data_IF_413606604199
#
_entry.id   IF_413606604199
#
_cell.length_a   1.000
_cell.length_b   1.000
_cell.length_c   1.000
_cell.angle_alpha   90.00
_cell.angle_beta   90.00
_cell.angle_gamma   90.00
#
_symmetry.space_group_name_H-M   'P 1'
#
loop_
_entity.id
_entity.type
_entity.pdbx_description
1 polymer ?
#
# COMPACT_ATOMS: atom_id res chain seq x y z
N UNK A 1 33.58 30.64 22.92
CA UNK A 1 34.58 30.64 24.30
C UNK A 1 33.05 29.83 25.20
N UNK A 2 34.23 28.61 25.91
CA UNK A 2 33.99 28.02 26.87
C UNK A 2 33.05 26.33 26.48
N UNK A 3 33.28 25.35 26.02
CA UNK A 3 33.62 24.21 27.18
C UNK A 3 32.50 23.28 27.42
N UNK A 4 32.44 22.34 26.87
CA UNK A 4 32.77 20.85 27.26
C UNK A 4 32.57 20.44 28.35
N UNK A 5 31.45 19.35 28.89
CA UNK A 5 31.85 18.76 29.81
C UNK A 5 30.83 17.01 29.33
N UNK A 6 31.88 16.27 29.15
CA UNK A 6 31.44 14.93 29.14
C UNK A 6 31.51 14.20 30.23
N UNK A 7 30.28 13.28 30.38
CA UNK A 7 30.39 12.25 31.95
C UNK A 7 30.12 11.30 31.02
N UNK A 8 31.39 10.07 30.87
CA UNK A 8 31.56 8.72 31.18
C UNK A 8 31.22 7.89 32.74
N UNK A 9 30.02 7.03 32.33
CA UNK A 9 30.19 6.09 33.42
C UNK A 9 30.62 4.74 32.83
N UNK A 10 31.32 4.21 33.25
CA UNK A 10 31.52 2.52 32.71
C UNK A 10 30.86 1.92 34.16
N UNK A 11 29.94 1.03 34.16
CA UNK A 11 30.77 -0.38 35.59
C UNK A 11 30.89 -1.68 35.04
N UNK A 12 31.74 -2.34 36.15
CA UNK A 12 32.16 -3.51 35.59
C UNK A 12 31.69 -4.56 35.86
N UNK A 13 31.59 -5.66 35.62
CA UNK A 13 31.47 -7.36 35.62
C UNK A 13 31.81 -7.58 36.99
N UNK A 14 30.97 -8.60 37.14
CA UNK A 14 31.35 -10.04 38.25
C UNK A 14 30.70 -11.13 37.68
N UNK A 15 31.99 -11.92 37.76
CA UNK A 15 31.51 -13.23 37.21
C UNK A 15 31.60 -14.05 39.15
N UNK A 16 30.88 -14.80 39.13
CA UNK A 16 31.08 -15.96 39.74
C UNK A 16 30.82 -17.58 39.35
N UNK A 17 31.55 -18.21 39.55
CA UNK A 17 31.79 -19.48 38.87
C UNK A 17 31.52 -20.32 40.70
N UNK A 18 30.75 -21.53 40.63
CA UNK A 18 30.91 -22.42 41.69
C UNK A 18 30.77 -23.85 41.38
N UNK A 19 31.81 -24.61 41.21
CA UNK A 19 31.29 -26.44 40.75
C UNK A 19 31.03 -26.86 41.76
N UNK A 20 30.91 -28.22 41.80
CA UNK A 20 30.46 -29.06 43.07
C UNK A 20 29.98 -30.33 42.67
N UNK A 21 31.25 -31.64 42.80
CA UNK A 21 31.28 -32.83 42.24
C UNK A 21 30.87 -33.33 42.95
N UNK A 22 30.24 -34.64 43.28
CA UNK A 22 30.01 -35.77 43.94
C UNK A 22 29.12 -36.86 43.23
N UNK A 23 29.56 -38.20 42.84
CA UNK A 23 30.15 -39.28 43.08
C UNK A 23 29.23 -40.35 43.42
N UNK A 24 28.67 -41.40 43.01
CA UNK A 24 28.71 -42.85 43.40
C UNK A 24 27.79 -43.81 43.19
N UNK A 25 27.58 -44.54 42.83
CA UNK A 25 27.43 -45.78 42.49
C UNK A 25 27.14 -46.98 42.17
N UNK A 26 27.25 -47.76 41.07
CA UNK A 26 27.07 -49.12 41.24
C UNK A 26 25.97 -50.02 41.64
N UNK A 27 25.28 -50.90 40.92
CA UNK A 27 25.18 -51.90 40.77
C UNK A 27 24.54 -52.28 39.96
N UNK A 28 24.51 -53.66 38.51
CA UNK A 28 23.90 -54.72 38.24
C UNK A 28 23.77 -55.84 39.20
N UNK A 29 22.74 -56.96 39.20
CA UNK A 29 23.05 -57.81 37.90
C UNK A 29 21.39 -58.80 37.16
N UNK A 30 21.34 -58.89 36.30
CA UNK A 30 21.54 -60.44 35.57
C UNK A 30 20.58 -61.32 36.07
N UNK A 31 19.38 -61.58 35.21
CA UNK A 31 19.25 -63.05 34.19
C UNK A 31 18.00 -63.43 34.66
N UNK A 32 17.63 -63.72 33.52
CA UNK A 32 16.76 -65.01 32.76
C UNK A 32 15.50 -65.28 32.04
N UNK A 33 15.42 -65.12 30.70
CA UNK A 33 14.41 -66.18 30.14
C UNK A 33 13.43 -66.40 30.52
N UNK A 34 11.94 -66.44 29.35
CA UNK A 34 11.59 -67.43 28.32
C UNK A 34 11.12 -66.65 27.45
N UNK A 35 10.81 -67.33 26.53
CA UNK A 35 10.05 -67.58 25.06
C UNK A 35 8.43 -67.38 25.32
N UNK A 36 7.74 -66.92 24.84
CA UNK A 36 6.51 -67.78 24.07
C UNK A 36 6.21 -66.56 22.65
N UNK A 37 5.88 -67.05 22.03
CA UNK A 37 4.89 -66.07 20.36
C UNK A 37 3.65 -66.25 20.54
N UNK A 38 3.14 -65.25 19.96
CA UNK A 38 1.86 -65.60 19.35
C UNK A 38 1.56 -63.96 18.57
N UNK A 39 1.42 -64.51 17.27
CA UNK A 39 1.27 -63.30 16.24
C UNK A 39 -0.17 -62.61 16.25
N UNK A 40 -0.21 -61.28 16.10
CA UNK A 40 -1.30 -60.54 14.84
C UNK A 40 -1.17 -59.33 14.98
N UNK A 41 -1.29 -59.19 13.52
CA UNK A 41 -1.73 -57.93 12.91
C UNK A 41 -1.13 -56.83 13.14
N UNK A 42 -0.27 -56.55 12.11
CA UNK A 42 0.18 -55.16 11.84
C UNK A 42 -1.01 -54.72 11.45
N UNK A 43 -1.25 -53.22 11.48
CA UNK A 43 -2.25 -52.25 11.41
C UNK A 43 -0.79 -51.18 11.55
N UNK A 44 -0.35 -51.06 9.68
CA UNK A 44 0.55 -49.83 9.55
C UNK A 44 -0.60 -48.43 9.95
N UNK A 45 0.17 -47.93 11.01
CA UNK A 45 -0.30 -46.19 11.55
C UNK A 45 0.87 -45.66 10.45
N UNK A 46 0.68 -45.27 9.56
CA UNK A 46 1.30 -44.32 8.14
C UNK A 46 1.14 -42.97 9.45
N UNK A 47 2.70 -42.96 9.71
CA UNK A 47 3.10 -41.82 10.65
C UNK A 47 3.04 -40.60 9.36
N UNK A 48 1.92 -39.78 8.69
CA UNK A 48 2.37 -38.83 8.11
C UNK A 48 3.67 -38.21 8.63
N UNK A 49 4.65 -37.80 8.24
CA UNK A 49 5.80 -37.17 8.67
C UNK A 49 4.88 -35.76 8.10
N UNK A 50 5.06 -34.86 9.17
CA UNK A 50 4.80 -33.85 8.36
C UNK A 50 6.29 -33.33 7.54
N UNK A 51 5.79 -32.90 6.40
CA UNK A 51 6.47 -32.88 5.58
C UNK A 51 7.28 -30.74 5.96
N UNK A 52 8.40 -31.26 6.40
CA UNK A 52 9.08 -29.89 6.91
C UNK A 52 9.02 -29.28 5.55
N UNK A 53 8.60 -27.63 5.72
CA UNK A 53 8.04 -26.55 4.88
C UNK A 53 9.34 -26.34 4.21
N UNK A 54 9.18 -26.95 2.92
CA UNK A 54 10.16 -26.57 1.69
C UNK A 54 10.44 -24.90 2.34
N UNK A 55 11.72 -24.80 1.94
CA UNK A 55 12.64 -23.32 1.92
C UNK A 55 11.87 -22.64 0.85
N UNK A 56 10.73 -21.59 1.56
CA UNK A 56 10.05 -21.19 0.47
C UNK A 56 10.65 -19.62 0.23
N UNK A 57 10.63 -19.20 -0.57
CA UNK A 57 11.14 -17.75 -1.01
C UNK A 57 10.53 -17.09 0.03
N UNK A 58 11.44 -16.04 0.46
CA UNK A 58 10.43 -15.30 0.94
C UNK A 58 10.35 -13.60 0.04
N UNK A 59 9.26 -12.90 -0.34
CA UNK A 59 8.62 -11.70 -0.92
C UNK A 59 9.42 -10.90 0.10
N UNK A 60 10.33 -9.81 -0.40
CA UNK A 60 10.36 -8.76 0.59
C UNK A 60 9.26 -7.38 -0.44
N UNK A 61 8.67 -7.28 0.32
CA UNK A 61 7.24 -6.45 -0.15
C UNK A 61 7.27 -4.81 0.25
N UNK A 62 7.73 -3.76 -0.15
CA UNK A 62 7.11 -2.83 0.00
C UNK A 62 5.87 -1.80 -0.32
N UNK A 63 5.78 -0.86 0.71
CA UNK A 63 4.54 -0.22 0.65
C UNK A 63 4.86 0.97 0.98
N UNK A 64 3.66 2.57 0.09
CA UNK A 64 3.67 3.35 0.80
C UNK A 64 2.41 4.06 1.92
N UNK A 65 2.63 4.70 3.10
CA UNK A 65 1.75 4.84 3.86
C UNK A 65 0.63 5.68 3.81
N UNK A 66 -0.66 5.13 3.85
CA UNK A 66 -1.61 5.33 2.98
C UNK A 66 -2.77 4.19 1.96
N UNK A 67 -3.82 5.16 1.80
CA UNK A 67 -4.51 4.10 1.01
C UNK A 67 -4.09 2.49 0.18
N UNK A 68 -2.75 2.82 -0.36
CA UNK A 68 -2.31 1.83 -1.41
C UNK A 68 -2.10 0.43 -0.34
N UNK A 69 -1.19 0.82 1.14
CA UNK A 69 -1.25 -0.26 2.16
C UNK A 69 -2.15 -0.55 2.66
N UNK A 70 -3.47 0.07 2.53
CA UNK A 70 -4.60 -0.60 3.88
C UNK A 70 -5.27 -1.52 2.90
N UNK A 71 -5.40 -2.30 1.66
CA UNK A 71 -5.48 -3.72 0.89
C UNK A 71 -4.79 -4.36 1.39
N UNK A 72 -3.57 -4.40 2.09
CA UNK A 72 -2.42 -5.25 2.60
C UNK A 72 -2.46 -5.58 4.36
N UNK A 73 -3.84 -4.50 4.89
CA UNK A 73 -3.27 -5.06 6.32
C UNK A 73 -4.11 -6.40 6.86
N UNK A 74 -4.80 -7.28 6.21
CA UNK A 74 -5.03 -8.15 6.43
C UNK A 74 -3.83 -9.54 5.85
N UNK A 75 -3.31 -9.27 4.96
CA UNK A 75 -2.48 -9.95 4.63
C UNK A 75 -1.01 -9.84 5.38
N UNK A 76 -0.61 -9.20 6.11
CA UNK A 76 0.07 -8.19 7.03
C UNK A 76 0.13 -8.99 8.51
N UNK A 77 -1.32 -9.06 8.94
CA UNK A 77 -1.79 -9.55 10.33
C UNK A 77 -1.54 -11.06 10.18
N UNK A 78 -2.05 -11.64 8.64
CA UNK A 78 -1.98 -13.70 8.59
C UNK A 78 -0.12 -13.79 8.59
N UNK A 79 0.30 -12.97 7.79
CA UNK A 79 2.21 -13.09 7.87
C UNK A 79 2.42 -13.05 9.21
N UNK A 80 2.10 -12.35 10.09
CA UNK A 80 3.16 -11.83 11.22
C UNK A 80 2.31 -13.44 12.10
N UNK A 81 1.14 -13.78 12.56
CA UNK A 81 1.00 -14.67 12.68
C UNK A 81 1.08 -16.37 12.46
N UNK A 82 1.72 -16.57 11.25
CA UNK A 82 1.97 -17.62 10.05
C UNK A 82 1.24 -18.10 9.69
N UNK A 83 0.03 -17.24 9.38
CA UNK A 83 -1.16 -17.98 8.81
C UNK A 83 -1.06 -17.70 7.19
N UNK A 84 -0.14 -17.05 6.47
CA UNK A 84 0.18 -16.47 5.30
C UNK A 84 0.30 -18.13 4.45
N UNK A 85 0.03 -18.34 3.09
CA UNK A 85 0.56 -19.24 2.69
C UNK A 85 1.79 -19.25 1.57
N UNK A 86 2.22 -17.64 1.68
CA UNK A 86 3.21 -17.01 1.49
C UNK A 86 4.22 -16.82 2.37
N UNK A 87 5.86 -16.58 1.97
CA UNK A 87 6.31 -16.14 2.84
C UNK A 87 6.54 -14.36 2.33
N UNK A 88 6.32 -13.21 3.66
CA UNK A 88 7.00 -12.51 3.18
C UNK A 88 7.28 -11.30 4.74
N UNK A 89 8.21 -10.84 4.14
CA UNK A 89 8.97 -9.44 3.99
C UNK A 89 8.57 -8.03 3.75
N UNK A 90 7.63 -7.49 4.62
CA UNK A 90 6.88 -5.89 5.20
C UNK A 90 7.97 -4.99 5.33
N UNK A 91 8.27 -3.76 4.42
CA UNK A 91 8.12 -2.70 4.28
C UNK A 91 7.33 -1.27 4.44
N UNK A 92 7.17 -0.65 5.33
CA UNK A 92 6.56 0.62 4.58
C UNK A 92 6.85 1.70 4.97
N UNK A 93 7.17 2.83 4.30
CA UNK A 93 7.33 4.27 4.09
C UNK A 93 6.53 5.18 3.68
N UNK A 94 7.17 6.69 3.88
CA UNK A 94 6.11 7.81 3.92
C UNK A 94 6.73 8.08 2.52
N UNK A 95 7.68 7.98 2.18
CA UNK A 95 7.91 9.00 0.91
C UNK A 95 8.37 7.86 -0.50
N UNK A 96 7.61 8.16 -1.58
CA UNK A 96 7.53 7.37 -2.52
C UNK A 96 8.81 7.05 -3.40
N UNK A 97 9.76 7.72 -3.60
CA UNK A 97 10.77 7.65 -4.31
C UNK A 97 11.99 6.91 -2.87
N UNK A 98 11.65 6.15 -1.59
CA UNK A 98 12.36 5.01 -1.22
C UNK A 98 11.98 3.99 -1.69
N UNK A 99 11.30 3.92 -2.02
CA UNK A 99 10.01 2.70 -2.95
C UNK A 99 10.84 2.65 -4.09
N UNK A 100 11.51 3.85 -4.61
CA UNK A 100 11.87 3.77 -6.34
C UNK A 100 13.44 2.89 -5.92
N UNK A 101 14.15 3.96 -5.38
CA UNK A 101 15.27 3.04 -4.41
C UNK A 101 15.41 2.01 -4.50
N UNK A 102 14.56 1.05 -3.41
CA UNK A 102 14.97 0.20 -2.74
C UNK A 102 14.39 -0.84 -3.89
N UNK A 103 13.42 -0.84 -4.98
CA UNK A 103 13.39 -1.36 -6.28
C UNK A 103 14.35 -1.22 -6.98
N UNK A 104 14.88 -0.40 -7.43
CA UNK A 104 16.44 0.02 -8.34
C UNK A 104 17.31 -1.20 -7.71
N UNK A 105 17.49 -0.98 -6.11
CA UNK A 105 18.63 -1.62 -5.44
C UNK A 105 18.39 -3.04 -5.39
N UNK A 106 17.45 -3.64 -5.71
CA UNK A 106 17.11 -5.37 -5.31
C UNK A 106 16.37 -4.96 -3.97
N UNK A 107 16.20 -4.58 -3.01
CA UNK A 107 15.92 -4.10 -1.77
C UNK A 107 14.88 -4.76 -1.60
N UNK A 108 13.56 -4.42 -2.43
CA UNK A 108 12.34 -4.95 -2.88
C UNK A 108 12.09 -6.01 -3.93
N UNK A 109 11.35 -6.78 -3.53
CA UNK A 109 10.89 -7.76 -5.07
C UNK A 109 9.36 -6.64 -5.73
N UNK A 110 8.58 -6.59 -4.70
CA UNK A 110 7.40 -5.97 -5.15
C UNK A 110 7.15 -4.49 -4.09
N UNK A 111 6.70 -3.47 -5.11
CA UNK A 111 6.31 -2.43 -4.72
C UNK A 111 4.79 -1.96 -4.59
N UNK A 112 4.11 -1.38 -3.94
CA UNK A 112 3.01 -1.00 -3.80
C UNK A 112 2.91 0.94 -3.94
N UNK A 113 2.85 1.32 -4.91
CA UNK A 113 3.50 2.43 -6.02
C UNK A 113 2.22 3.21 -6.36
N UNK A 114 2.53 5.02 -6.43
CA UNK A 114 1.71 5.83 -7.25
C UNK A 114 1.87 5.36 -8.76
N UNK A 115 0.42 5.09 -9.27
CA UNK A 115 0.46 5.01 -10.75
C UNK A 115 1.41 5.56 -11.85
N UNK A 116 1.56 6.44 -11.35
CA UNK A 116 2.42 7.15 -12.76
C UNK A 116 3.99 6.58 -12.35
N UNK A 117 4.42 6.74 -11.19
CA UNK A 117 5.86 5.85 -10.35
C UNK A 117 6.28 5.01 -10.96
N UNK A 118 5.19 3.65 -11.32
CA UNK A 118 5.00 2.81 -11.71
C UNK A 118 5.66 2.79 -13.00
N UNK A 119 5.42 3.79 -14.06
CA UNK A 119 5.73 3.65 -15.54
C UNK A 119 7.00 4.60 -15.67
N UNK A 120 7.17 5.37 -14.94
CA UNK A 120 8.65 6.24 -14.29
C UNK A 120 9.95 5.43 -14.10
N UNK A 121 9.35 4.45 -12.94
CA UNK A 121 9.78 2.95 -12.61
C UNK A 121 10.47 1.97 -13.62
N UNK A 122 9.77 2.04 -14.58
CA UNK A 122 9.56 0.93 -15.65
C UNK A 122 10.73 1.50 -16.60
N UNK A 123 10.84 3.12 -17.20
CA UNK A 123 11.46 3.36 -17.84
C UNK A 123 12.99 3.43 -17.47
N UNK A 124 12.84 4.02 -16.55
CA UNK A 124 14.39 4.07 -15.58
C UNK A 124 15.03 2.91 -15.74
N UNK A 125 14.61 1.64 -15.52
CA UNK A 125 15.29 0.68 -15.20
C UNK A 125 15.08 -0.03 -16.52
N UNK A 126 14.95 0.34 -17.76
CA UNK A 126 15.38 -0.29 -19.10
C UNK A 126 14.27 -1.68 -18.89
N UNK A 127 13.22 -1.46 -18.71
CA UNK A 127 11.52 -2.10 -18.63
C UNK A 127 11.88 -3.37 -17.73
N UNK A 128 12.12 -3.42 -16.43
CA UNK A 128 12.66 -4.57 -15.40
C UNK A 128 11.68 -4.79 -14.40
N UNK A 129 10.74 -4.26 -14.57
CA UNK A 129 9.48 -3.76 -13.75
C UNK A 129 7.75 -4.46 -14.35
N UNK A 130 7.04 -4.86 -13.92
CA UNK A 130 5.91 -5.53 -14.28
C UNK A 130 4.71 -5.09 -13.41
N UNK A 131 3.66 -4.25 -13.98
CA UNK A 131 2.38 -4.31 -13.19
C UNK A 131 1.41 -5.58 -12.71
N UNK A 132 1.45 -5.87 -11.67
CA UNK A 132 0.55 -7.48 -11.20
C UNK A 132 -0.81 -6.77 -11.26
N UNK A 133 -1.16 -5.62 -10.55
CA UNK A 133 -2.46 -4.88 -10.24
C UNK A 133 -2.53 -3.33 -9.93
N UNK A 134 -3.53 -3.34 -9.94
CA UNK A 134 -4.30 -2.23 -9.44
C UNK A 134 -4.62 -2.34 -8.05
N UNK A 135 -4.03 -1.63 -7.04
CA UNK A 135 -4.32 -1.67 -5.60
C UNK A 135 -5.28 -0.85 -5.16
N UNK A 136 -5.46 0.76 -5.78
CA UNK A 136 -6.14 1.79 -5.37
C UNK A 136 -6.73 2.58 -6.45
N UNK A 137 -7.85 2.80 -6.60
CA UNK A 137 -8.53 3.71 -7.21
C UNK A 137 -8.55 5.39 -6.77
N UNK A 138 -9.31 6.27 -7.31
CA UNK A 138 -9.15 7.30 -7.14
C UNK A 138 -9.71 7.97 -5.71
N UNK A 139 -8.77 8.95 -4.94
CA UNK A 139 -8.79 9.20 -3.41
C UNK A 139 -8.88 10.26 -3.23
N UNK A 140 -9.37 11.37 -4.62
CA UNK A 140 -9.18 12.69 -4.28
C UNK A 140 -10.75 13.28 -4.29
N UNK A 141 -11.02 14.23 -3.16
CA UNK A 141 -12.18 15.12 -3.17
C UNK A 141 -12.37 16.19 -3.01
N UNK A 142 -12.90 17.01 -3.30
CA UNK A 142 -12.97 18.06 -2.71
C UNK A 142 -14.12 18.72 -1.84
N UNK A 143 -13.58 19.16 -1.21
CA UNK A 143 -14.10 19.42 0.31
C UNK A 143 -13.97 21.03 1.17
N UNK A 144 -15.91 21.49 1.20
CA UNK A 144 -16.09 22.70 1.49
C UNK A 144 -17.34 22.50 2.11
N UNK A 145 -17.91 23.86 3.07
CA UNK A 145 -19.06 23.57 3.15
C UNK A 145 -20.08 24.38 2.19
N UNK A 146 -19.78 25.19 1.12
CA UNK A 146 -20.38 25.83 0.31
C UNK A 146 -21.40 24.68 -0.43
N UNK A 147 -22.91 24.80 -0.72
CA UNK A 147 -23.38 23.36 -0.55
C UNK A 147 -24.18 23.65 -2.25
N UNK A 148 -23.19 25.02 -2.69
CA UNK A 148 -23.71 25.38 -4.18
C UNK A 148 -22.25 24.33 -4.80
N UNK A 149 -21.25 23.99 -4.54
CA UNK A 149 -20.15 23.18 -4.89
C UNK A 149 -21.07 21.80 -5.69
N UNK A 150 -21.28 21.67 -6.50
CA UNK A 150 -21.84 20.06 -7.28
C UNK A 150 -21.11 19.19 -8.55
N UNK A 151 -20.69 20.01 -9.24
CA UNK A 151 -19.75 19.42 -10.29
C UNK A 151 -18.68 20.32 -10.41
N UNK A 152 -17.42 19.86 -11.10
CA UNK A 152 -16.56 20.69 -11.27
C UNK A 152 -16.86 22.14 -11.74
N UNK A 153 -17.91 22.51 -12.66
CA UNK A 153 -18.24 23.79 -13.25
C UNK A 153 -18.17 24.56 -12.66
N UNK A 154 -18.93 23.80 -11.19
CA UNK A 154 -19.35 24.96 -10.31
C UNK A 154 -17.82 25.81 -9.44
N UNK A 155 -16.55 25.35 -9.42
CA UNK A 155 -15.53 25.57 -9.25
C UNK A 155 -14.92 26.94 -10.35
N UNK A 156 -15.83 27.42 -10.87
CA UNK A 156 -15.68 28.88 -11.39
C UNK A 156 -15.32 29.93 -10.94
N UNK A 157 -14.50 30.73 -10.41
CA UNK A 157 -14.30 31.96 -9.78
C UNK A 157 -13.91 31.73 -8.48
N UNK A 158 -13.84 30.17 -8.24
CA UNK A 158 -13.34 30.31 -6.80
C UNK A 158 -11.86 30.27 -7.05
N UNK A 159 -11.62 29.78 -5.16
CA UNK A 159 -10.16 29.56 -5.02
C UNK A 159 -10.09 28.29 -4.46
N UNK A 160 -8.99 27.15 -4.95
CA UNK A 160 -9.01 25.88 -4.50
C UNK A 160 -7.95 25.54 -4.11
N UNK A 161 -7.42 25.17 -2.61
CA UNK A 161 -6.05 25.14 -1.61
C UNK A 161 -6.44 23.34 -2.37
N UNK A 162 -5.09 22.85 -2.69
CA UNK A 162 -4.45 21.58 -2.81
C UNK A 162 -2.65 21.20 -2.73
N UNK A 163 -2.37 20.11 -3.18
CA UNK A 163 -1.18 19.69 -2.75
C UNK A 163 -0.61 19.25 -4.30
N UNK A 164 0.86 18.88 -4.16
CA UNK A 164 1.36 18.32 -4.97
C UNK A 164 1.06 18.77 -6.46
N UNK A 165 1.41 20.26 -6.68
CA UNK A 165 1.63 21.30 -8.00
C UNK A 165 2.79 20.10 -9.00
N UNK A 166 2.43 19.65 -10.49
CA UNK A 166 2.55 18.87 -11.59
C UNK A 166 2.77 17.20 -11.14
N UNK A 167 1.75 16.72 -9.86
CA UNK A 167 2.20 15.61 -9.82
C UNK A 167 0.40 15.50 -9.69
N UNK A 168 -0.07 13.93 -9.73
CA UNK A 168 -1.24 13.08 -9.84
C UNK A 168 -2.54 14.13 -9.22
N UNK A 169 -2.41 14.86 -7.87
CA UNK A 169 -3.88 15.28 -7.52
C UNK A 169 -3.81 16.97 -8.54
N UNK A 170 -2.34 17.74 -9.29
CA UNK A 170 -2.86 19.18 -10.13
C UNK A 170 -3.46 18.58 -11.30
N UNK A 171 -2.55 16.99 -12.06
CA UNK A 171 -3.32 16.38 -13.13
C UNK A 171 -4.47 16.58 -13.37
N UNK A 172 -5.29 15.44 -12.50
CA UNK A 172 -6.19 15.03 -12.08
C UNK A 172 -7.56 16.24 -11.96
N UNK A 173 -7.11 17.15 -10.85
CA UNK A 173 -8.08 18.39 -10.88
C UNK A 173 -8.10 19.07 -12.45
N UNK A 174 -6.85 19.27 -13.22
CA UNK A 174 -6.54 20.26 -14.13
C UNK A 174 -7.39 19.38 -15.72
N UNK A 175 -7.55 17.70 -15.72
CA UNK A 175 -8.00 17.09 -16.14
C UNK A 175 -9.57 17.07 -16.26
N UNK A 176 -10.30 16.70 -15.18
CA UNK A 176 -11.28 17.33 -15.00
C UNK A 176 -12.02 18.95 -14.95
N UNK A 177 -11.23 19.51 -14.61
CA UNK A 177 -11.24 21.27 -15.52
C UNK A 177 -11.83 21.42 -16.71
N UNK A 178 -11.15 20.60 -17.95
CA UNK A 178 -10.58 21.38 -19.14
C UNK A 178 -11.72 20.40 -19.67
N UNK A 179 -12.60 19.08 -19.28
CA UNK A 179 -13.48 18.60 -19.67
C UNK A 179 -14.70 19.23 -19.08
N UNK A 180 -14.74 19.73 -18.01
CA UNK A 180 -16.30 20.55 -17.62
C UNK A 180 -15.56 22.07 -18.67
N UNK A 181 -15.39 22.34 -19.34
CA UNK A 181 -15.27 23.69 -20.08
C UNK A 181 -14.51 24.60 -19.36
N UNK A 182 -13.68 24.27 -18.35
CA UNK A 182 -12.84 25.50 -17.55
C UNK A 182 -11.35 25.22 -17.44
N UNK A 183 -10.60 26.17 -17.65
CA UNK A 183 -9.23 26.34 -17.87
C UNK A 183 -8.61 26.78 -15.97
N UNK A 184 -6.91 26.36 -16.15
CA UNK A 184 -6.93 27.09 -14.85
C UNK A 184 -7.05 28.74 -14.12
N UNK A 185 -7.32 29.09 -15.67
CA UNK A 185 -7.22 30.87 -15.52
C UNK A 185 -8.87 31.30 -14.89
N UNK A 186 -9.59 29.99 -15.07
CA UNK A 186 -11.68 30.82 -14.34
C UNK A 186 -11.38 30.21 -12.99
N UNK A 187 -10.26 29.65 -12.01
CA UNK A 187 -10.37 29.00 -10.78
C UNK A 187 -8.60 29.72 -10.22
N UNK A 188 -8.36 30.02 -9.39
CA UNK A 188 -7.30 30.40 -8.01
C UNK A 188 -6.65 29.02 -7.67
N UNK A 189 -5.65 28.34 -8.68
CA UNK A 189 -5.17 27.30 -7.74
C UNK A 189 -4.22 27.83 -6.74
N UNK A 190 -4.38 27.90 -5.39
CA UNK A 190 -3.50 27.51 -4.27
C UNK A 190 -2.94 26.16 -4.09
N UNK A 191 -1.70 26.14 -4.37
CA UNK A 191 -0.43 24.71 -3.94
C UNK A 191 -0.15 25.07 -2.38
N UNK A 192 -0.13 24.30 -1.48
CA UNK A 192 0.23 24.32 -0.37
C UNK A 192 1.29 23.04 -0.30
N UNK A 193 2.24 22.94 0.89
CA UNK A 193 3.21 21.92 0.58
C UNK A 193 2.64 20.33 1.07
N UNK A 194 1.52 20.83 2.14
CA UNK A 194 1.07 19.15 2.59
C UNK A 194 -0.22 19.74 3.00
N UNK A 195 -1.23 18.24 2.95
CA UNK A 195 -2.37 18.42 2.99
C UNK A 195 -2.81 18.52 4.76
N UNK A 196 -2.24 18.78 5.22
CA UNK A 196 -2.42 19.06 6.80
C UNK A 196 -2.50 20.66 6.66
N UNK A 197 -1.91 21.45 5.53
CA UNK A 197 -2.04 22.84 5.65
C UNK A 197 -3.47 23.38 5.46
N UNK A 198 -3.74 22.48 3.96
CA UNK A 198 -5.00 22.55 3.71
C UNK A 198 -6.05 22.22 4.50
N UNK A 199 -6.18 21.41 5.51
CA UNK A 199 -7.39 21.33 6.14
C UNK A 199 -7.39 22.18 7.40
N UNK A 200 -6.19 22.78 8.01
CA UNK A 200 -6.10 24.19 8.58
C UNK A 200 -6.57 25.12 7.72
N UNK A 201 -6.75 25.36 6.47
CA UNK A 201 -7.37 26.49 5.79
C UNK A 201 -8.78 26.41 6.15
N UNK A 202 -9.12 24.98 5.85
CA UNK A 202 -10.64 24.81 5.48
C UNK A 202 -11.44 24.64 7.35
N UNK A 203 -10.59 24.79 8.26
CA UNK A 203 -11.23 24.89 9.50
C UNK A 203 -11.33 26.11 9.92
N UNK A 204 -10.22 27.38 9.68
CA UNK A 204 -10.61 28.72 9.41
C UNK A 204 -11.63 29.32 8.10
N UNK A 205 -11.57 28.67 7.18
CA UNK A 205 -11.89 29.46 6.25
C UNK A 205 -12.95 28.04 5.41
N UNK A 206 -14.47 27.67 6.12
CA UNK A 206 -14.77 26.13 5.34
C UNK A 206 -15.22 26.55 4.52
N UNK A 207 -15.71 27.72 4.02
CA UNK A 207 -16.38 28.35 2.43
C UNK A 207 -15.31 28.14 1.09
N UNK A 208 -14.22 28.19 1.73
CA UNK A 208 -13.27 27.74 0.91
C UNK A 208 -12.93 26.19 0.14
N UNK A 209 -12.81 26.09 -1.27
CA UNK A 209 -12.63 24.59 -1.58
C UNK A 209 -10.90 23.94 -1.40
N UNK A 210 -11.26 23.20 -0.76
CA UNK A 210 -9.53 21.79 -0.44
C UNK A 210 -9.71 20.77 -1.04
N UNK A 211 -9.07 20.52 -2.42
CA UNK A 211 -8.72 19.20 -2.66
C UNK A 211 -8.07 18.69 -2.03
N UNK A 212 -8.34 17.64 -1.55
CA UNK A 212 -7.86 16.95 -0.51
C UNK A 212 -7.79 14.95 -0.39
N UNK A 213 -6.73 14.14 -0.72
CA UNK A 213 -7.04 12.51 -0.57
C UNK A 213 -7.03 12.12 1.02
N UNK A 214 -7.92 10.88 0.52
CA UNK A 214 -7.99 10.18 2.01
C UNK A 214 -6.66 9.85 2.16
N UNK A 215 -6.16 9.82 4.11
CA UNK A 215 -7.89 9.87 4.83
C UNK A 215 -7.79 11.84 5.00
N UNK A 216 -7.27 12.37 4.69
CA UNK A 216 -6.85 13.90 5.41
C UNK A 216 -8.34 14.49 5.12
N UNK A 217 -9.37 13.98 4.68
CA UNK A 217 -10.60 14.42 3.75
C UNK A 217 -11.71 14.53 4.79
N UNK A 218 -11.38 13.22 5.50
CA UNK A 218 -12.30 12.30 6.95
C UNK A 218 -11.64 13.40 7.85
N UNK A 219 -10.32 13.11 8.31
CA UNK A 219 -9.25 14.19 8.89
C UNK A 219 -10.28 15.55 9.34
N UNK A 220 -10.71 16.46 8.18
CA UNK A 220 -10.80 17.60 8.13
C UNK A 220 -12.36 17.69 8.51
N UNK A 221 -13.37 17.07 7.86
CA UNK A 221 -14.43 17.01 8.34
C UNK A 221 -15.10 16.17 9.81
N UNK A 222 -14.00 15.45 10.45
CA UNK A 222 -13.53 15.42 11.61
C UNK A 222 -13.35 16.85 12.39
N UNK A 223 -13.03 17.42 12.10
CA UNK A 223 -12.60 19.00 12.64
C UNK A 223 -13.94 20.07 12.37
N UNK A 224 -14.37 19.59 11.66
CA UNK A 224 -15.32 20.96 11.61
C UNK A 224 -16.50 20.33 10.52
N UNK A 225 -17.68 20.14 11.37
CA UNK A 225 -19.08 19.08 10.68
C UNK A 225 -19.63 20.00 9.82
N UNK A 226 -19.40 21.57 9.21
CA UNK A 226 -20.06 21.87 8.55
C UNK A 226 -19.41 21.62 7.24
N UNK A 227 -18.10 20.98 7.04
CA UNK A 227 -17.57 20.49 5.88
C UNK A 227 -17.85 19.58 5.19
N UNK A 228 -18.23 19.27 3.95
CA UNK A 228 -18.65 18.10 3.51
C UNK A 228 -17.99 17.67 2.24
N UNK A 229 -17.33 16.42 1.83
CA UNK A 229 -17.20 16.23 0.42
C UNK A 229 -17.71 16.64 -0.64
N UNK A 230 -18.06 17.83 -1.45
CA UNK A 230 -18.73 18.21 -2.19
C UNK A 230 -18.31 17.73 -3.69
N UNK A 231 -17.09 17.34 -4.32
CA UNK A 231 -17.09 16.60 -5.31
C UNK A 231 -16.16 15.56 -5.43
N UNK A 232 -16.25 14.59 -5.55
CA UNK A 232 -15.55 12.97 -6.27
C UNK A 232 -14.62 12.86 -7.19
N UNK A 233 -13.76 13.50 -7.21
CA UNK A 233 -12.40 13.41 -8.96
C UNK A 233 -12.91 12.26 -9.12
N UNK A 234 -12.58 11.01 -8.50
CA UNK A 234 -13.02 9.95 -9.32
C UNK A 234 -14.53 9.79 -10.50
N UNK A 235 -15.74 10.58 -9.72
CA UNK A 235 -16.43 10.24 -10.60
C UNK A 235 -16.09 11.37 -11.71
N UNK A 236 -16.11 12.42 -11.30
CA UNK A 236 -16.03 13.22 -12.20
C UNK A 236 -14.87 12.59 -13.17
N UNK A 237 -13.89 12.54 -13.33
CA UNK A 237 -13.00 11.55 -13.96
C UNK A 237 -13.46 10.98 -14.84
N UNK A 238 -14.37 10.08 -14.35
CA UNK A 238 -14.84 8.62 -14.73
C UNK A 238 -16.15 9.45 -16.00
N UNK A 239 -16.62 10.10 -15.74
CA UNK A 239 -17.60 10.86 -16.50
C UNK A 239 -17.02 11.43 -17.76
N UNK A 240 -15.90 12.11 -17.79
CA UNK A 240 -15.01 12.46 -18.85
C UNK A 240 -14.14 11.27 -19.85
N UNK A 241 -13.95 10.62 -19.59
CA UNK A 241 -13.26 9.67 -19.92
C UNK A 241 -13.34 9.11 -21.17
N UNK A 242 -14.66 9.41 -21.30
CA UNK A 242 -15.45 8.61 -22.73
C UNK A 242 -14.80 7.15 -23.17
N UNK A 243 -14.71 7.19 -24.71
CA UNK A 243 -14.42 6.10 -25.36
C UNK A 243 -12.36 5.48 -24.85
N UNK A 244 -11.66 6.35 -24.14
CA UNK A 244 -10.91 6.10 -23.87
C UNK A 244 -10.86 5.06 -22.43
N UNK A 245 -11.20 4.83 -22.32
CA UNK A 245 -11.37 3.94 -21.10
C UNK A 245 -10.57 3.75 -19.70
N UNK A 246 -10.60 4.78 -19.52
CA UNK A 246 -9.37 5.16 -18.15
C UNK A 246 -9.93 5.44 -16.97
N UNK A 247 -9.40 5.29 -15.88
CA UNK A 247 -10.34 5.56 -14.71
C UNK A 247 -9.08 6.23 -14.02
N UNK A 248 -9.37 6.85 -12.80
CA UNK A 248 -8.27 7.93 -12.02
C UNK A 248 -7.62 6.40 -11.39
N UNK A 249 -6.44 6.28 -11.53
CA UNK A 249 -5.60 5.13 -10.91
C UNK A 249 -4.92 6.00 -9.77
N UNK A 250 -5.01 5.88 -8.42
CA UNK A 250 -4.16 6.30 -7.44
C UNK A 250 -2.81 5.27 -7.30
N UNK A 251 -2.84 3.75 -7.38
CA UNK A 251 -1.74 3.05 -6.61
C UNK A 251 -2.15 1.84 -7.52
N UNK A 252 -0.87 1.05 -7.77
CA UNK A 252 -0.77 -0.06 -8.95
C UNK A 252 0.40 -0.93 -7.69
N UNK A 253 0.62 -2.35 -8.24
CA UNK A 253 1.32 -3.51 -7.44
C UNK A 253 2.58 -3.28 -8.60
N UNK A 254 3.65 -3.40 -8.05
CA UNK A 254 4.95 -3.45 -9.31
C UNK A 254 5.65 -4.73 -8.89
N UNK A 255 6.11 -5.58 -9.51
CA UNK A 255 7.28 -6.59 -9.34
C UNK A 255 7.80 -6.13 -10.57
N UNK A 256 9.40 -7.16 -9.76
CA UNK A 256 10.90 -7.30 -10.82
C UNK A 256 10.52 -8.44 -11.15
N UNK A 257 10.95 -8.14 -12.95
CA UNK A 257 11.09 -9.03 -13.96
C UNK A 257 11.62 -10.37 -13.67
N UNK A 258 12.67 -10.54 -12.87
CA UNK A 258 13.46 -11.15 -12.44
C UNK A 258 12.95 -12.39 -11.21
N UNK A 259 11.86 -11.78 -10.61
CA UNK A 259 11.37 -12.43 -9.46
C UNK A 259 10.20 -13.00 -10.07
N UNK A 260 9.23 -12.21 -10.54
CA UNK A 260 8.10 -13.03 -11.74
C UNK A 260 9.10 -14.29 -12.25
N UNK A 261 9.92 -14.45 -13.07
CA UNK A 261 10.28 -15.28 -13.57
C UNK A 261 11.24 -16.28 -12.92
N UNK A 262 11.73 -15.95 -12.03
CA UNK A 262 12.27 -17.00 -10.82
C UNK A 262 11.55 -17.96 -9.63
N UNK A 263 10.62 -17.24 -9.30
CA UNK A 263 10.16 -17.44 -8.09
C UNK A 263 8.15 -16.99 -8.66
N UNK A 264 7.72 -17.34 -9.80
CA UNK A 264 6.70 -17.22 -10.08
C UNK A 264 5.07 -18.30 -9.49
N UNK A 265 5.68 -18.97 -8.61
CA UNK A 265 4.66 -19.78 -7.51
C UNK A 265 4.52 -18.98 -6.33
N UNK A 266 5.47 -17.96 -6.20
CA UNK A 266 5.70 -17.18 -4.54
C UNK A 266 4.64 -15.85 -5.14
N UNK A 267 4.66 -15.91 -6.65
CA UNK A 267 4.04 -14.16 -6.71
C UNK A 267 2.74 -14.84 -7.24
N UNK A 268 2.30 -16.02 -7.55
CA UNK A 268 0.92 -16.04 -7.71
C UNK A 268 0.30 -16.07 -6.16
N UNK A 269 0.79 -16.78 -5.49
CA UNK A 269 0.07 -16.61 -3.98
C UNK A 269 0.22 -15.78 -3.60
N UNK A 270 1.09 -14.35 -3.51
CA UNK A 270 0.80 -12.96 -3.35
C UNK A 270 -0.03 -12.64 -3.55
N UNK A 271 0.01 -12.69 -5.21
CA UNK A 271 -1.48 -12.23 -6.24
C UNK A 271 -2.97 -12.96 -5.21
N UNK A 272 -3.14 -13.69 -5.21
CA UNK A 272 -4.13 -14.33 -4.22
C UNK A 272 -4.52 -13.75 -2.90
N UNK A 273 -3.24 -13.94 -2.10
CA UNK A 273 -3.80 -13.20 -1.06
C UNK A 273 -4.04 -11.91 -0.69
N UNK A 274 -3.25 -10.95 -1.45
CA UNK A 274 -3.61 -9.81 -1.58
C UNK A 274 -5.00 -9.42 -2.13
N UNK A 275 -5.36 -10.08 -2.98
CA UNK A 275 -6.74 -10.27 -3.44
C UNK A 275 -7.73 -10.10 -2.45
N UNK A 276 -7.44 -11.44 -1.54
CA UNK A 276 -8.42 -11.79 -0.92
C UNK A 276 -8.13 -10.79 0.49
N UNK A 277 -7.01 -9.86 0.46
CA UNK A 277 -7.22 -8.86 1.53
C UNK A 277 -7.62 -7.90 1.85
N UNK A 278 -7.28 -7.39 0.18
CA UNK A 278 -8.15 -6.38 -0.60
C UNK A 278 -9.65 -6.68 -0.42
N UNK A 279 -10.14 -7.02 -0.73
CA UNK A 279 -11.87 -8.10 -0.61
C UNK A 279 -12.07 -7.64 0.90
N UNK A 280 -11.31 -8.58 1.39
CA UNK A 280 -11.83 -7.94 3.15
C UNK A 280 -11.59 -6.71 3.66
N UNK A 281 -10.52 -5.99 2.94
CA UNK A 281 -10.82 -4.40 3.76
C UNK A 281 -11.95 -3.85 3.38
N UNK A 282 -12.87 -4.11 1.79
CA UNK A 282 -14.22 -3.45 1.72
C UNK A 282 -15.16 -3.83 2.18
N UNK A 283 -15.33 -5.38 2.49
CA UNK A 283 -16.10 -6.26 3.74
C UNK A 283 -16.46 -6.20 4.62
N UNK A 284 -15.16 -5.89 5.72
CA UNK A 284 -14.84 -6.19 7.10
C UNK A 284 -14.12 -4.74 7.49
N UNK A 285 -14.84 -3.32 7.78
CA UNK A 285 -14.59 -2.31 7.42
C UNK A 285 -14.10 -2.16 8.83
N UNK A 286 -15.13 -2.23 10.01
CA UNK A 286 -14.33 -2.20 11.00
C UNK A 286 -13.05 -2.81 11.78
N UNK A 287 -13.09 -4.34 11.21
CA UNK A 287 -11.56 -5.05 11.47
C UNK A 287 -10.56 -4.54 10.65
N UNK A 288 -10.58 -3.99 9.59
CA UNK A 288 -9.88 -3.28 8.58
C UNK A 288 -9.21 -1.84 9.51
N UNK A 289 -10.45 -1.38 9.83
CA UNK A 289 -9.65 -0.06 10.67
C UNK A 289 -8.97 -0.41 11.77
N UNK A 290 -9.37 -1.48 12.21
CA UNK A 290 -8.32 -1.72 13.47
C UNK A 290 -6.73 -2.54 13.41
N UNK A 291 -7.16 -2.72 12.19
CA UNK A 291 -5.68 -3.38 11.81
C UNK A 291 -4.55 -2.16 10.54
N UNK A 292 -5.43 -1.02 10.51
CA UNK A 292 -4.82 -0.07 9.68
C UNK A 292 -4.43 0.76 11.08
N UNK A 293 -5.33 1.10 11.99
CA UNK A 293 -4.58 1.87 13.08
C UNK A 293 -3.30 0.59 14.00
N UNK A 294 -3.33 -0.31 13.87
CA UNK A 294 -2.32 -1.20 14.58
C UNK A 294 -0.68 -1.38 13.46
N UNK A 295 -1.22 -1.10 12.11
CA UNK A 295 0.37 -1.36 11.13
C UNK A 295 0.61 0.72 11.24
N UNK A 296 -0.32 1.56 11.99
CA UNK A 296 -0.08 2.66 12.11
C UNK A 296 0.01 3.55 10.86
N UNK A 297 -1.35 2.72 9.89
CA UNK A 297 -1.65 3.95 8.60
C UNK A 297 -2.09 4.91 9.13
N UNK A 298 -3.25 4.92 9.73
CA UNK A 298 -4.08 6.00 10.18
C UNK A 298 -4.14 5.93 11.86
N UNK A 299 -3.58 6.39 12.73
CA UNK A 299 -3.43 6.51 14.08
C UNK A 299 -4.51 5.92 15.23
N UNK A 300 -5.57 6.35 14.60
CA UNK A 300 -6.75 5.76 15.21
C UNK A 300 -7.86 5.46 14.46
N UNK A 301 -8.43 4.24 15.09
CA UNK A 301 -9.18 2.73 14.24
C UNK A 301 -10.67 3.76 14.17
N UNK A 302 -11.21 4.34 14.79
CA UNK A 302 -12.37 5.39 14.21
C UNK A 302 -12.53 6.19 13.38
N UNK A 303 -11.28 7.02 12.79
CA UNK A 303 -10.63 7.87 12.01
C UNK A 303 -10.96 6.79 10.74
N UNK A 304 -9.95 5.98 10.95
CA UNK A 304 -9.77 4.68 9.89
C UNK A 304 -11.35 3.92 9.00
N UNK A 305 -12.30 3.49 10.16
CA UNK A 305 -13.30 3.18 9.94
C UNK A 305 -14.18 4.30 8.57
N UNK A 306 -13.88 5.02 9.26
CA UNK A 306 -14.83 6.10 8.37
C UNK A 306 -14.14 6.77 7.31
N UNK A 307 -13.23 6.39 6.97
CA UNK A 307 -11.94 6.94 5.91
C UNK A 307 -11.85 5.90 4.37
N UNK A 308 -11.84 4.08 5.06
CA UNK A 308 -11.96 3.28 4.20
C UNK A 308 -12.78 3.16 3.26
N UNK A 309 -14.27 3.26 3.92
CA UNK A 309 -15.08 3.25 2.45
C UNK A 309 -14.85 4.15 1.09
N UNK A 310 -13.81 5.51 1.21
CA UNK A 310 -13.54 6.03 0.77
C UNK A 310 -12.04 6.07 0.09
N UNK A 311 -11.79 5.30 0.62
CA UNK A 311 -10.08 4.72 0.07
C UNK A 311 -9.74 4.08 -1.36
N UNK A 312 -11.53 3.59 -2.20
CA UNK A 312 -10.83 3.05 -3.06
C UNK A 312 -9.94 1.77 -3.21
N UNK A 313 -9.94 1.29 -2.09
CA UNK A 313 -9.41 -0.14 -2.66
C UNK A 313 -9.73 -1.03 -2.87
N UNK A 314 -8.93 -1.50 -3.64
CA UNK A 314 -9.61 -2.59 -4.81
C UNK A 314 -8.50 -3.63 -5.46
N UNK A 315 -8.76 -4.71 -5.98
CA UNK A 315 -7.76 -5.05 -6.76
C UNK A 315 -8.61 -5.60 -8.26
N UNK A 316 -7.48 -5.25 -8.86
CA UNK A 316 -8.06 -4.97 -10.40
C UNK A 316 -6.72 -5.80 -11.65
N UNK A 317 -6.61 -6.80 -11.81
CA UNK A 317 -5.58 -7.35 -12.74
C UNK A 317 -5.88 -7.52 -14.30
N UNK A 318 -5.06 -8.36 -14.94
CA UNK A 318 -5.19 -8.66 -16.13
C UNK A 318 -5.94 -7.53 -17.14
N UNK A 319 -6.72 -7.86 -18.07
CA UNK A 319 -6.85 -7.25 -19.31
C UNK A 319 -8.04 -5.55 -18.69
N UNK A 320 -8.85 -5.90 -17.85
CA UNK A 320 -9.41 -4.67 -16.72
C UNK A 320 -8.18 -3.80 -16.48
N UNK A 321 -7.22 -4.03 -15.41
CA UNK A 321 -5.92 -3.15 -15.20
C UNK A 321 -5.46 -2.51 -16.21
N UNK A 322 -4.97 -3.21 -17.65
CA UNK A 322 -4.63 -2.91 -19.04
C UNK A 322 -5.66 -1.48 -19.08
N UNK A 323 -6.47 -1.80 -19.31
CA UNK A 323 -7.47 -0.84 -19.94
C UNK A 323 -7.50 0.68 -18.94
N UNK A 324 -7.69 0.33 -17.69
CA UNK A 324 -7.86 1.07 -16.66
C UNK A 324 -6.47 1.87 -16.88
N UNK A 325 -5.41 1.04 -16.67
CA UNK A 325 -3.62 2.08 -16.36
C UNK A 325 -3.47 2.76 -17.40
N UNK A 326 -3.51 2.37 -18.67
CA UNK A 326 -3.06 2.57 -19.87
C UNK A 326 -3.93 4.01 -20.29
N UNK A 327 -5.07 3.88 -20.22
CA UNK A 327 -6.21 5.16 -20.30
C UNK A 327 -5.67 6.13 -19.40
N UNK A 328 -5.37 5.99 -18.26
CA UNK A 328 -4.74 7.01 -16.93
C UNK A 328 -3.48 7.62 -17.63
N UNK A 329 -2.75 6.80 -17.84
CA UNK A 329 -1.33 6.83 -18.22
C UNK A 329 -1.37 7.97 -19.73
N UNK A 330 -2.19 7.72 -20.83
CA UNK A 330 -1.96 8.54 -21.55
C UNK A 330 -2.77 10.04 -21.07
N UNK A 331 -3.67 10.06 -20.49
CA UNK A 331 -3.77 11.21 -19.83
C UNK A 331 -3.02 12.12 -19.34
N UNK A 332 -2.29 10.99 -18.73
CA UNK A 332 -0.90 12.50 -17.55
C UNK A 332 -0.05 12.53 -19.06
N UNK A 333 0.23 11.80 -19.71
CA UNK A 333 1.27 11.46 -21.00
C UNK A 333 0.84 13.23 -22.18
N UNK A 334 -0.37 13.10 -22.27
CA UNK A 334 -0.78 14.13 -22.93
C UNK A 334 -1.07 15.80 -22.50
N UNK A 335 -0.98 15.63 -20.76
CA UNK A 335 -0.74 17.14 -20.21
C UNK A 335 0.94 17.06 -20.14
N UNK A 336 1.46 16.12 -19.61
CA UNK A 336 3.10 16.35 -19.05
C UNK A 336 3.50 15.02 -19.81
N UNK A 337 4.19 14.77 -21.03
CA UNK A 337 5.31 13.47 -20.59
C UNK A 337 6.14 12.85 -20.03
N UNK A 338 6.79 14.35 -19.08
CA UNK A 338 7.61 13.63 -17.69
C UNK A 338 6.65 12.94 -16.54
N UNK A 339 5.54 13.30 -16.64
CA UNK A 339 4.68 12.69 -15.29
C UNK A 339 4.85 11.11 -15.41
N UNK A 340 4.53 10.60 -16.45
CA UNK A 340 4.77 9.30 -16.99
C UNK A 340 6.21 8.80 -16.90
N UNK A 341 7.46 9.78 -17.15
CA UNK A 341 8.68 9.07 -17.33
C UNK A 341 9.23 9.44 -18.74
N UNK A 342 8.42 10.13 -19.95
CA UNK A 342 8.99 10.59 -21.13
C UNK A 342 8.31 9.53 -22.40
N UNK A 343 8.21 8.71 -22.08
CA UNK A 343 7.13 7.64 -22.70
C UNK A 343 6.04 7.02 -21.62
N UNK A 344 5.28 6.26 -23.15
CA UNK A 344 3.90 5.92 -22.24
C UNK A 344 4.76 3.90 -22.38
N UNK A 345 4.87 3.24 -21.42
CA UNK A 345 4.32 2.07 -21.14
C UNK A 345 4.49 0.97 -22.22
N UNK A 346 5.38 -0.23 -22.51
CA UNK A 346 4.84 -1.27 -24.07
C UNK A 346 4.13 -2.34 -23.05
N UNK A 347 3.74 -3.09 -24.00
CA UNK A 347 2.74 -4.09 -23.41
C UNK A 347 3.31 -4.73 -22.31
N UNK A 348 4.45 -4.70 -22.59
CA UNK A 348 5.28 -5.82 -21.36
C UNK A 348 5.07 -5.91 -19.86
N UNK A 349 4.97 -4.27 -20.05
CA UNK A 349 4.27 -3.86 -18.39
C UNK A 349 3.58 -3.90 -17.80
N UNK A 350 2.58 -4.72 -18.30
CA UNK A 350 1.26 -5.48 -17.88
C UNK A 350 1.31 -6.62 -17.79
N UNK A 351 1.01 -7.53 -16.10
CA UNK A 351 0.86 -8.59 -15.92
C UNK A 351 -0.26 -9.75 -16.53
N UNK A 352 0.26 -10.34 -17.71
CA UNK A 352 -0.69 -11.27 -17.94
C UNK A 352 -0.64 -12.36 -17.52
N UNK A 353 -1.33 -12.83 -16.28
CA UNK A 353 -1.33 -13.97 -15.93
C UNK A 353 -1.69 -15.40 -16.84
#
# INVERSE_FOLDING_TARGET
MKKALSLLMAFAVTAAVLSGCAKGGAENPQATSVSEKESTSETAEETSKAQEPADRYTLKIGSLKGPTSMGLVKLMDQSEKGNAEGSYDFTMVTAADELLGKIVSKDLDIALVPANMASIIYNKTNHEVTVLDINTLGVLYGVSADDSIKTAADLKGKTVYLTGKGTTPDYALQHVLKASGLTADDITLEYKSEAAEVVSILKEKPDAVGLLPQPFVTAAMAQNDSLKMVLDLTKEWDATAGESGGSLVTGVTICRNDVIKDHGEAIAAFMAEHKESAEFANANVAETAALVAAAGIIEKAPVAEKAIPYCSITYVDGDRMKSLLSGYLKVLFDMEPSSVGGTLPADDFYYMP
#
